data_IF_609955000511
#
_entry.id   IF_609955000511
#
_cell.length_a   1.000
_cell.length_b   1.000
_cell.length_c   1.000
_cell.angle_alpha   90.00
_cell.angle_beta   90.00
_cell.angle_gamma   90.00
#
_symmetry.space_group_name_H-M   'P 1'
#
loop_
_entity.id
_entity.type
_entity.pdbx_description
1 polymer ?
#
# COMPACT_ATOMS: atom_id res chain seq x y z
N UNK A 1 1.69 1.20 6.26
CA UNK A 1 0.77 1.88 7.70
C UNK A 1 1.77 2.71 7.96
N UNK A 2 2.87 3.13 7.88
CA UNK A 2 3.57 4.23 8.63
C UNK A 2 2.96 5.66 7.96
N UNK A 3 2.63 5.59 6.82
CA UNK A 3 2.28 7.17 6.03
C UNK A 3 0.79 7.14 6.50
N UNK A 4 0.06 6.35 6.52
CA UNK A 4 -1.38 6.35 7.59
C UNK A 4 -1.62 7.11 9.01
N UNK A 5 -0.24 6.58 9.43
CA UNK A 5 -0.42 6.67 11.10
C UNK A 5 -0.14 8.22 11.00
N UNK A 6 0.92 8.79 9.91
CA UNK A 6 1.54 9.98 9.54
C UNK A 6 0.45 11.19 9.08
N UNK A 7 -0.79 10.71 8.29
CA UNK A 7 -2.05 11.46 7.99
C UNK A 7 -3.08 11.46 9.40
N UNK A 8 -2.92 10.35 9.88
CA UNK A 8 -3.73 10.33 11.46
C UNK A 8 -3.60 11.35 12.26
N UNK A 9 -2.13 11.83 12.50
CA UNK A 9 -1.49 12.86 13.28
C UNK A 9 -1.25 14.09 13.19
N UNK A 10 -1.54 14.15 11.58
CA UNK A 10 -1.08 15.39 10.87
C UNK A 10 -2.24 15.68 10.02
N UNK A 11 -2.82 14.64 9.61
CA UNK A 11 -3.89 15.48 7.77
C UNK A 11 -5.17 16.28 9.02
N UNK A 12 -5.63 17.68 8.54
CA UNK A 12 -6.59 18.29 9.00
C UNK A 12 -7.26 18.57 7.88
N UNK A 13 -8.86 17.46 7.80
CA UNK A 13 -9.78 17.89 6.27
C UNK A 13 -10.20 19.51 7.14
N UNK A 14 -10.45 20.38 6.16
CA UNK A 14 -10.60 21.62 6.17
C UNK A 14 -12.44 21.13 5.37
N UNK A 15 -12.27 20.61 4.32
CA UNK A 15 -12.95 20.25 3.09
C UNK A 15 -13.31 19.42 2.81
N UNK A 16 -14.54 18.55 2.59
CA UNK A 16 -14.69 16.80 2.65
C UNK A 16 -14.58 16.03 3.95
N UNK A 17 -14.99 14.61 3.67
CA UNK A 17 -14.67 14.01 4.93
C UNK A 17 -12.51 12.81 4.98
N UNK A 18 -12.23 12.56 5.11
CA UNK A 18 -10.90 11.70 4.97
C UNK A 18 -11.14 10.05 6.26
N UNK A 19 -11.35 9.07 5.76
CA UNK A 19 -11.41 7.87 6.45
C UNK A 19 -9.91 7.34 5.93
N UNK A 20 -9.08 7.31 7.44
CA UNK A 20 -7.72 6.54 7.44
C UNK A 20 -7.73 5.16 8.16
N UNK A 21 -7.77 4.03 7.44
CA UNK A 21 -7.54 3.02 8.15
C UNK A 21 -5.81 2.48 7.95
N UNK A 22 -5.56 2.74 9.41
CA UNK A 22 -3.73 2.44 9.54
C UNK A 22 -3.05 1.15 9.02
N UNK A 23 -4.20 -0.10 9.73
CA UNK A 23 -3.89 -1.22 9.51
C UNK A 23 -5.30 -1.99 9.06
N UNK A 24 -4.86 -2.12 8.00
CA UNK A 24 -6.87 -2.90 6.96
C UNK A 24 -6.74 -4.43 7.86
N UNK A 25 -5.77 -5.23 8.25
CA UNK A 25 -5.61 -6.37 8.50
C UNK A 25 -4.90 -6.59 9.95
N UNK A 26 -5.33 -5.87 10.83
CA UNK A 26 -4.61 -6.62 12.11
C UNK A 26 -4.11 -7.40 12.54
N UNK A 27 -4.71 -8.48 12.19
CA UNK A 27 -4.05 -10.17 12.44
C UNK A 27 -2.84 -9.74 11.63
N UNK A 28 -2.38 -9.65 10.33
CA UNK A 28 -1.20 -8.85 10.52
C UNK A 28 0.06 -8.93 11.06
N UNK A 29 -0.04 -8.03 12.03
CA UNK A 29 0.51 -7.50 12.80
C UNK A 29 0.51 -8.43 13.98
N UNK A 30 0.27 -9.41 14.39
CA UNK A 30 0.23 -10.07 15.27
C UNK A 30 1.14 -11.58 15.22
N UNK A 31 2.17 -11.19 14.21
CA UNK A 31 2.95 -12.74 13.49
C UNK A 31 3.96 -11.66 12.66
N UNK A 32 5.01 -12.57 12.31
CA UNK A 32 6.08 -12.14 11.27
C UNK A 32 5.79 -13.58 10.52
N UNK A 33 6.58 -13.64 9.43
CA UNK A 33 6.56 -14.56 8.57
C UNK A 33 7.49 -15.62 8.71
N UNK A 34 7.36 -17.28 8.79
CA UNK A 34 8.07 -17.70 9.25
C UNK A 34 9.15 -18.29 8.72
N UNK A 35 10.31 -18.68 9.35
CA UNK A 35 11.82 -18.94 8.13
C UNK A 35 12.15 -17.62 7.77
N UNK A 36 11.83 -16.61 8.03
CA UNK A 36 12.42 -15.20 7.36
C UNK A 36 13.12 -14.25 8.21
N UNK A 37 13.51 -14.85 9.10
CA UNK A 37 14.20 -14.07 10.68
C UNK A 37 13.97 -12.35 10.79
N UNK A 38 12.73 -11.81 10.09
CA UNK A 38 11.95 -10.79 10.37
C UNK A 38 12.37 -10.62 11.63
N UNK A 39 12.42 -9.19 12.27
CA UNK A 39 12.32 -8.77 13.61
C UNK A 39 10.60 -8.42 14.01
N UNK A 40 10.42 -9.25 14.86
CA UNK A 40 8.86 -8.57 15.31
C UNK A 40 8.79 -6.67 15.56
N UNK A 41 9.69 -5.81 15.58
CA UNK A 41 9.27 -4.74 15.67
C UNK A 41 10.63 -4.01 14.80
N UNK A 42 10.26 -2.38 14.81
CA UNK A 42 11.72 -1.83 14.80
C UNK A 42 10.94 -0.46 15.37
N UNK A 43 11.94 0.65 15.35
CA UNK A 43 11.96 1.79 16.25
C UNK A 43 12.32 2.71 15.27
N UNK A 44 11.27 4.11 15.14
CA UNK A 44 11.55 5.01 14.73
C UNK A 44 11.88 6.25 15.69
N UNK A 45 12.77 7.10 15.15
CA UNK A 45 13.16 8.22 15.92
C UNK A 45 12.49 9.71 15.58
N UNK A 46 12.16 9.85 16.67
CA UNK A 46 10.80 11.58 16.36
C UNK A 46 11.13 12.11 17.18
N UNK A 47 10.65 13.38 16.99
CA UNK A 47 10.91 14.94 17.98
C UNK A 47 10.83 14.76 19.25
N UNK A 48 9.54 13.67 19.62
CA UNK A 48 9.25 13.08 20.80
C UNK A 48 9.82 12.22 21.37
N UNK A 49 11.01 11.55 20.89
CA UNK A 49 12.19 10.14 21.32
C UNK A 49 10.98 8.86 20.62
N UNK A 50 11.99 8.13 20.58
CA UNK A 50 11.76 6.48 19.87
C UNK A 50 10.25 5.95 20.02
N UNK A 51 10.03 5.86 18.85
CA UNK A 51 8.85 5.01 18.73
C UNK A 51 8.99 3.82 18.63
N UNK A 52 8.30 3.03 18.74
CA UNK A 52 8.44 1.43 18.80
C UNK A 52 6.86 0.91 17.80
N UNK A 53 7.20 -0.04 16.63
CA UNK A 53 6.36 -0.42 15.71
C UNK A 53 6.71 -2.29 15.60
N UNK A 54 5.42 -2.45 15.41
CA UNK A 54 5.34 -4.09 14.70
C UNK A 54 5.74 -3.93 13.09
N UNK A 55 6.39 -5.25 13.19
CA UNK A 55 6.68 -5.62 11.36
C UNK A 55 5.10 -5.65 10.95
N UNK A 56 5.24 -7.53 11.33
CA UNK A 56 4.28 -7.95 11.02
C UNK A 56 4.68 -8.84 9.31
N UNK A 57 3.64 -9.01 9.53
CA UNK A 57 3.24 -10.04 7.92
C UNK A 57 2.33 -9.29 6.68
N UNK A 58 2.68 -9.80 5.86
CA UNK A 58 1.44 -9.52 4.63
C UNK A 58 0.38 -10.77 4.77
N UNK A 59 0.42 -11.34 5.28
CA UNK A 59 -0.82 -12.46 6.15
C UNK A 59 -1.35 -12.47 6.92
N UNK A 60 -2.96 -13.09 6.77
CA UNK A 60 -3.72 -12.87 8.46
C UNK A 60 -3.01 -13.84 9.05
N UNK A 61 -2.69 -13.76 10.15
CA UNK A 61 -2.29 -14.96 11.57
C UNK A 61 -3.07 -16.31 11.15
N UNK A 62 -2.28 -17.52 11.27
CA UNK A 62 -2.47 -18.94 11.53
C UNK A 62 -3.26 -18.76 12.30
N UNK A 63 -3.15 -18.29 13.58
CA UNK A 63 -4.12 -18.52 14.75
C UNK A 63 -5.36 -18.21 14.23
N UNK A 64 -5.67 -16.73 13.37
CA UNK A 64 -7.32 -16.20 12.99
C UNK A 64 -7.98 -16.98 11.85
N UNK A 65 -6.70 -17.60 10.63
CA UNK A 65 -7.18 -18.23 9.39
C UNK A 65 -6.29 -19.23 9.21
N UNK A 66 -6.50 -20.60 9.51
CA UNK A 66 -5.96 -22.32 9.47
C UNK A 66 -7.05 -22.91 8.92
N UNK A 67 -6.60 -24.26 8.47
CA UNK A 67 -5.79 -24.50 7.84
C UNK A 67 -5.65 -23.64 6.27
N UNK A 68 -4.48 -23.42 5.51
CA UNK A 68 -4.57 -22.74 4.35
C UNK A 68 -5.08 -24.49 3.18
N UNK A 69 -5.78 -23.49 2.43
CA UNK A 69 -6.46 -24.53 1.09
C UNK A 69 -5.23 -24.96 0.32
N UNK A 70 -5.58 -25.82 -0.14
CA UNK A 70 -4.24 -26.45 -1.43
C UNK A 70 -4.31 -25.21 -2.30
N UNK A 71 -5.37 -24.98 -2.72
CA UNK A 71 -5.83 -23.67 -3.74
C UNK A 71 -6.91 -22.74 -3.54
N UNK A 72 -5.96 -21.82 -3.24
CA UNK A 72 -7.15 -20.58 -3.53
C UNK A 72 -7.91 -19.96 -4.34
N UNK A 73 -9.44 -20.34 -4.12
CA UNK A 73 -10.06 -19.84 -5.41
C UNK A 73 -10.84 -18.17 -4.97
N UNK A 74 -10.29 -17.23 -6.19
CA UNK A 74 -11.33 -16.13 -5.59
C UNK A 74 -12.43 -15.92 -5.63
N UNK A 75 -13.29 -15.94 -4.93
CA UNK A 75 -14.58 -16.08 -4.61
C UNK A 75 -15.44 -15.49 -6.01
N UNK A 76 -15.42 -14.05 -6.03
CA UNK A 76 -16.12 -13.39 -7.25
C UNK A 76 -15.85 -13.83 -8.83
N UNK A 77 -14.36 -13.73 -8.89
CA UNK A 77 -14.05 -14.03 -10.43
C UNK A 77 -14.02 -15.45 -10.89
N UNK A 78 -13.38 -16.86 -9.64
CA UNK A 78 -13.28 -17.98 -9.89
C UNK A 78 -11.77 -18.18 -9.95
N UNK A 79 -10.72 -16.83 -10.26
CA UNK A 79 -9.09 -17.27 -10.27
C UNK A 79 -8.96 -17.86 -8.95
N UNK A 80 -7.78 -18.57 -9.60
CA UNK A 80 -6.97 -20.05 -8.95
C UNK A 80 -5.62 -19.00 -8.34
N UNK A 81 -5.53 -19.22 -7.03
CA UNK A 81 -4.15 -19.16 -6.84
C UNK A 81 -3.50 -20.02 -5.75
N UNK A 82 -2.29 -20.03 -5.32
CA UNK A 82 -1.84 -21.00 -4.28
C UNK A 82 -2.38 -20.87 -3.13
N UNK A 83 -2.64 -21.77 -2.04
CA UNK A 83 -3.39 -21.64 -0.87
C UNK A 83 -3.27 -20.62 -0.30
N UNK A 84 -1.90 -20.39 0.12
CA UNK A 84 -1.72 -19.44 0.92
C UNK A 84 -1.93 -17.96 1.23
N UNK A 85 -2.56 -17.52 -0.30
CA UNK A 85 -2.93 -16.51 -0.92
C UNK A 85 -4.45 -16.20 -0.53
N UNK A 86 -5.32 -16.94 -0.13
CA UNK A 86 -6.21 -17.06 1.08
C UNK A 86 -5.82 -16.23 2.29
N UNK A 87 -4.45 -16.32 2.79
CA UNK A 87 -4.40 -15.30 3.82
C UNK A 87 -4.18 -13.56 3.36
N UNK A 88 -4.19 -13.28 2.30
CA UNK A 88 -3.56 -12.30 1.86
C UNK A 88 -4.71 -11.01 1.14
N UNK A 89 -4.79 -9.92 1.78
CA UNK A 89 -6.00 -9.54 2.01
C UNK A 89 -6.26 -8.72 0.39
N UNK A 90 -4.79 -8.77 0.17
CA UNK A 90 -4.84 -8.09 -1.37
C UNK A 90 -5.04 -9.03 -2.44
N UNK A 91 -5.88 -9.97 -2.08
CA UNK A 91 -6.35 -11.33 -3.26
C UNK A 91 -7.31 -11.79 -2.45
N UNK A 92 -7.98 -11.08 -1.50
CA UNK A 92 -9.50 -11.69 -1.12
C UNK A 92 -10.92 -10.46 -1.53
N UNK A 93 -10.21 -9.27 -1.67
CA UNK A 93 -11.35 -8.33 -2.65
C UNK A 93 -11.97 -8.59 -3.69
N UNK A 94 -13.57 -8.13 -3.66
CA UNK A 94 -14.39 -7.46 -2.41
C UNK A 94 -14.86 -8.06 -1.01
N UNK A 95 -14.34 -9.18 -1.50
CA UNK A 95 -14.39 -10.24 0.56
C UNK A 95 -16.26 -10.47 0.32
N UNK A 96 -16.64 -11.43 1.00
CA UNK A 96 -17.83 -11.69 1.64
C UNK A 96 -17.88 -11.77 2.70
N UNK A 97 -19.29 -12.01 3.40
CA UNK A 97 -19.43 -11.86 4.74
C UNK A 97 -19.34 -13.25 5.29
N UNK A 98 -19.58 -14.12 4.58
CA UNK A 98 -19.71 -15.45 4.60
C UNK A 98 -18.36 -16.69 4.68
N UNK A 99 -17.58 -15.48 4.19
CA UNK A 99 -16.05 -15.99 3.80
C UNK A 99 -14.94 -16.55 5.00
N UNK A 100 -13.67 -16.73 4.58
CA UNK A 100 -13.02 -16.73 5.67
C UNK A 100 -12.53 -15.55 6.39
N UNK A 101 -11.67 -15.31 7.33
CA UNK A 101 -11.38 -14.49 7.99
C UNK A 101 -11.24 -13.09 7.29
N UNK A 102 -9.88 -13.23 6.17
CA UNK A 102 -9.55 -12.18 5.25
C UNK A 102 -10.54 -12.13 4.20
N UNK A 103 -11.56 -12.85 3.71
CA UNK A 103 -12.13 -12.21 3.39
C UNK A 103 -13.72 -11.68 4.11
N UNK A 104 -13.60 -11.65 5.14
CA UNK A 104 -14.64 -11.13 5.89
C UNK A 104 -13.97 -9.42 6.13
N UNK A 105 -12.86 -9.14 6.42
CA UNK A 105 -12.33 -7.88 6.31
C UNK A 105 -12.31 -7.19 4.96
N UNK A 106 -11.56 -8.04 3.88
CA UNK A 106 -12.03 -7.34 2.69
C UNK A 106 -13.55 -6.94 2.51
N UNK A 107 -14.56 -7.73 2.90
CA UNK A 107 -15.78 -7.35 2.81
C UNK A 107 -16.47 -6.21 3.78
N UNK A 108 -15.41 -6.05 4.94
CA UNK A 108 -16.02 -4.70 5.67
C UNK A 108 -15.42 -3.50 5.24
N UNK A 109 -14.30 -3.71 4.74
CA UNK A 109 -14.08 -2.35 3.60
C UNK A 109 -14.78 -1.94 2.53
N UNK A 110 -15.28 -2.70 2.07
CA UNK A 110 -16.17 -2.46 0.64
C UNK A 110 -16.91 -2.20 0.92
N UNK A 111 -17.80 -2.92 2.04
CA UNK A 111 -18.90 -2.33 2.70
C UNK A 111 -18.90 -1.07 3.31
N UNK A 112 -17.94 -0.34 4.12
CA UNK A 112 -17.94 0.37 4.52
C UNK A 112 -17.47 1.74 3.34
N UNK A 113 -17.03 1.60 2.01
CA UNK A 113 -16.64 2.11 1.45
C UNK A 113 -18.55 2.29 0.30
N UNK A 114 -19.09 1.64 0.39
CA UNK A 114 -20.58 1.72 -0.09
C UNK A 114 -21.23 2.42 0.97
N UNK A 115 -21.20 2.16 2.26
CA UNK A 115 -22.48 2.80 2.90
C UNK A 115 -21.89 4.34 2.72
N UNK A 116 -20.60 4.42 3.19
CA UNK A 116 -20.21 6.04 3.80
C UNK A 116 -20.36 6.89 1.62
N UNK A 117 -20.45 6.11 0.73
CA UNK A 117 -20.16 6.67 -0.80
C UNK A 117 -18.91 7.15 -0.78
N UNK A 118 -17.77 6.43 -0.43
CA UNK A 118 -16.61 6.96 -0.67
C UNK A 118 -16.18 7.43 -2.35
N UNK A 119 -15.73 8.61 -2.58
CA UNK A 119 -15.39 9.03 -3.87
C UNK A 119 -13.82 8.84 -4.54
N UNK A 120 -13.00 8.41 -3.20
CA UNK A 120 -11.45 8.38 -3.50
C UNK A 120 -11.22 6.74 -2.76
N UNK A 121 -10.45 6.16 -3.41
CA UNK A 121 -9.83 5.11 -2.31
C UNK A 121 -8.42 4.95 -2.69
N UNK A 122 -7.29 4.65 -1.90
CA UNK A 122 -5.92 4.49 -1.96
C UNK A 122 -5.50 3.73 -0.83
N UNK A 123 -5.11 2.30 -1.70
CA UNK A 123 -3.93 1.79 -0.93
C UNK A 123 -3.03 1.80 -1.07
N UNK A 124 -2.41 1.82 0.53
CA UNK A 124 -0.98 2.84 0.33
C UNK A 124 0.29 0.89 0.19
N UNK A 125 0.81 1.04 -0.24
CA UNK A 125 1.37 -0.34 -0.96
C UNK A 125 3.09 0.13 -0.61
N UNK A 126 3.75 -1.01 -0.51
CA UNK A 126 5.49 -0.73 -0.69
C UNK A 126 5.43 -2.03 -2.02
N UNK A 127 6.54 -2.38 -2.76
CA UNK A 127 7.14 -2.75 -3.94
C UNK A 127 8.62 -2.76 -3.42
N UNK A 128 9.09 -3.77 -3.92
CA UNK A 128 10.97 -4.49 -3.85
C UNK A 128 11.48 -3.34 -4.91
N UNK A 129 12.66 -2.98 -4.63
CA UNK A 129 13.08 -2.65 -5.91
C UNK A 129 13.76 -3.06 -7.32
N UNK A 130 13.29 -4.89 -7.38
CA UNK A 130 13.33 -5.40 -8.38
C UNK A 130 12.05 -6.15 -9.15
N UNK A 131 11.03 -5.11 -7.94
CA UNK A 131 9.57 -5.65 -8.84
C UNK A 131 9.31 -4.09 -10.56
N UNK A 132 8.86 -4.55 -11.44
CA UNK A 132 8.52 -3.59 -12.27
C UNK A 132 7.36 -2.62 -12.06
N UNK A 133 6.26 -2.77 -11.21
CA UNK A 133 5.17 -1.81 -10.41
C UNK A 133 6.06 -1.71 -9.19
N UNK A 134 6.95 -0.18 -9.18
CA UNK A 134 7.24 -0.07 -7.91
C UNK A 134 7.46 1.94 -8.20
N UNK A 135 7.82 2.69 -7.12
CA UNK A 135 7.45 4.41 -7.01
C UNK A 135 6.43 4.79 -8.26
N UNK A 136 5.02 3.92 -8.25
CA UNK A 136 4.13 4.14 -8.88
C UNK A 136 2.90 4.26 -8.42
N UNK A 137 1.87 4.42 -8.98
CA UNK A 137 0.35 4.76 -8.68
C UNK A 137 -0.24 3.35 -9.86
N UNK A 138 -0.69 2.79 -9.34
CA UNK A 138 -1.90 1.82 -9.80
C UNK A 138 -3.18 2.14 -10.01
N UNK A 139 -3.65 2.60 -10.94
CA UNK A 139 -5.12 3.50 -11.04
C UNK A 139 -6.35 2.07 -11.99
N UNK A 140 -7.62 2.24 -11.18
CA UNK A 140 -8.40 1.79 -11.71
C UNK A 140 -8.88 2.94 -13.28
N UNK A 141 -9.50 2.13 -14.01
CA UNK A 141 -9.44 2.92 -15.72
C UNK A 141 -10.46 4.33 -14.91
N UNK A 142 -11.67 4.03 -14.49
CA UNK A 142 -12.04 5.43 -13.50
C UNK A 142 -11.72 6.38 -13.30
N UNK A 143 -10.38 5.91 -12.48
CA UNK A 143 -9.52 6.74 -11.98
C UNK A 143 -8.22 7.20 -12.19
N UNK A 144 -8.19 6.92 -13.63
CA UNK A 144 -6.85 7.15 -14.25
C UNK A 144 -6.36 8.67 -15.06
N UNK A 145 -7.66 9.34 -15.20
CA UNK A 145 -7.74 11.07 -15.25
C UNK A 145 -7.32 11.60 -14.03
N UNK A 146 -8.05 11.21 -12.79
CA UNK A 146 -6.98 11.82 -11.42
C UNK A 146 -5.50 11.28 -11.37
N UNK A 147 -5.39 9.88 -11.45
CA UNK A 147 -4.06 9.53 -11.38
C UNK A 147 -2.79 9.97 -12.40
N UNK A 148 -3.82 10.63 -13.41
CA UNK A 148 -2.61 11.84 -14.60
C UNK A 148 -2.47 12.80 -13.62
N UNK A 149 -3.29 13.65 -13.63
CA UNK A 149 -3.21 14.81 -12.87
C UNK A 149 -2.49 14.89 -11.79
N UNK A 150 -2.51 13.93 -10.60
CA UNK A 150 -1.66 13.83 -9.49
C UNK A 150 -0.39 13.95 -9.83
N UNK A 151 -0.22 12.78 -11.10
CA UNK A 151 1.60 12.73 -12.03
C UNK A 151 2.12 13.75 -11.86
N UNK A 152 1.36 14.65 -13.02
CA UNK A 152 2.16 16.01 -13.35
C UNK A 152 2.21 16.49 -11.78
N UNK A 153 1.30 16.93 -11.29
CA UNK A 153 1.87 17.76 -9.84
C UNK A 153 3.06 17.24 -9.23
N UNK A 154 2.97 15.83 -8.76
CA UNK A 154 4.58 15.31 -8.47
C UNK A 154 5.46 15.91 -9.09
N UNK A 155 5.45 15.35 -10.69
CA UNK A 155 6.76 15.79 -11.09
C UNK A 155 7.18 17.17 -10.75
N UNK A 156 5.97 18.25 -10.91
CA UNK A 156 6.07 19.78 -10.57
C UNK A 156 7.17 19.78 -9.57
N UNK A 157 7.08 18.84 -8.53
CA UNK A 157 8.14 18.94 -6.98
C UNK A 157 8.92 17.69 -7.03
N UNK A 158 9.54 17.39 -8.45
CA UNK A 158 10.43 16.57 -8.17
C UNK A 158 10.38 15.56 -7.92
N UNK A 159 9.23 14.50 -7.74
CA UNK A 159 9.05 13.59 -7.12
C UNK A 159 8.71 12.57 -8.68
N UNK A 160 9.03 11.61 -9.06
CA UNK A 160 9.16 10.69 -9.99
C UNK A 160 8.30 9.66 -9.39
N UNK A 161 7.48 9.29 -10.11
CA UNK A 161 6.44 7.83 -9.86
C UNK A 161 6.10 7.29 -11.39
N UNK A 162 5.57 6.49 -11.53
CA UNK A 162 5.14 6.03 -12.83
C UNK A 162 3.98 5.91 -12.73
N UNK A 163 2.75 6.00 -13.54
CA UNK A 163 1.20 4.99 -13.86
C UNK A 163 0.98 4.02 -14.09
N UNK A 164 0.47 2.95 -13.54
CA UNK A 164 0.15 1.61 -14.32
C UNK A 164 -1.26 1.69 -14.65
N UNK A 165 -1.81 1.36 -15.65
CA UNK A 165 -3.06 0.89 -15.31
C UNK A 165 -3.87 -0.55 -14.60
N UNK A 166 -4.73 -0.66 -14.01
CA UNK A 166 -5.00 -2.26 -12.79
C UNK A 166 -5.17 -2.82 -13.57
N UNK A 167 -4.84 -3.93 -13.55
CA UNK A 167 -4.85 -4.79 -14.88
C UNK A 167 -6.15 -6.19 -14.40
N UNK A 168 -7.17 -5.96 -15.72
CA UNK A 168 -8.44 -6.50 -15.90
C UNK A 168 -7.67 -7.94 -15.47
N UNK A 169 -7.42 -8.52 -15.62
CA UNK A 169 -7.55 -10.48 -15.77
C UNK A 169 -6.49 -10.46 -13.97
N UNK A 170 -6.18 -9.68 -13.51
CA UNK A 170 -5.16 -9.89 -12.31
C UNK A 170 -6.90 -9.60 -11.05
N UNK A 171 -7.42 -10.92 -10.25
CA UNK A 171 -8.29 -10.92 -9.57
C UNK A 171 -7.72 -10.48 -7.94
N UNK A 172 -8.93 -9.58 -7.07
CA UNK A 172 -8.63 -10.14 -5.99
C UNK A 172 -8.07 -8.39 -5.00
N UNK A 173 -7.47 -7.86 -5.88
CA UNK A 173 -6.47 -6.77 -6.09
C UNK A 173 -7.83 -5.32 -5.51
N UNK A 174 -7.12 -5.03 -4.46
CA UNK A 174 -7.95 -3.50 -3.75
C UNK A 174 -8.03 -2.40 -5.11
N UNK A 175 -7.17 -2.14 -5.76
CA UNK A 175 -7.23 -1.42 -6.97
C UNK A 175 -8.37 -1.53 -7.65
N UNK A 176 -8.78 -2.92 -8.17
CA UNK A 176 -9.20 -3.38 -8.80
C UNK A 176 -10.84 -3.93 -8.47
N UNK A 177 -10.67 -4.44 -7.82
CA UNK A 177 -12.12 -5.14 -6.89
C UNK A 177 -13.10 -3.86 -6.59
N UNK A 178 -12.42 -2.89 -5.89
CA UNK A 178 -13.35 -1.83 -5.19
C UNK A 178 -13.73 -0.77 -6.52
N UNK A 179 -12.73 -0.69 -7.01
CA UNK A 179 -13.08 0.01 -8.69
C UNK A 179 -15.00 -0.82 -9.07
N UNK A 180 -14.11 -2.29 -9.38
CA UNK A 180 -15.26 -2.93 -10.24
C UNK A 180 -16.68 -3.04 -9.49
N UNK A 181 -16.22 -2.94 -8.00
CA UNK A 181 -17.23 -3.43 -6.73
C UNK A 181 -18.29 -2.31 -6.24
N UNK A 182 -17.65 -1.14 -6.42
CA UNK A 182 -18.38 0.22 -5.80
C UNK A 182 -18.17 1.37 -6.86
N UNK A 183 -18.92 2.22 -6.22
CA UNK A 183 -18.33 3.90 -7.09
C UNK A 183 -17.06 4.64 -6.78
N UNK A 184 -16.50 4.01 -6.42
CA UNK A 184 -15.09 4.75 -5.98
C UNK A 184 -13.90 4.62 -7.00
N UNK A 185 -13.45 6.13 -6.90
CA UNK A 185 -12.27 5.85 -7.78
C UNK A 185 -11.07 5.17 -7.09
N UNK A 186 -10.84 4.17 -7.45
CA UNK A 186 -9.89 3.11 -6.52
C UNK A 186 -8.47 3.32 -7.22
N UNK A 187 -7.40 3.51 -6.56
CA UNK A 187 -6.11 3.67 -6.72
C UNK A 187 -5.58 2.83 -5.35
N UNK A 188 -4.43 2.74 -6.10
CA UNK A 188 -3.12 1.63 -5.33
C UNK A 188 -1.53 2.50 -5.66
N UNK A 189 -1.50 2.57 -4.72
CA UNK A 189 0.28 3.67 -4.47
C UNK A 189 1.52 2.34 -4.35
N UNK A 190 2.61 2.38 -4.92
CA UNK A 190 3.54 1.44 -4.64
C UNK A 190 4.90 2.66 -4.13
N UNK A 191 5.73 2.29 -3.34
CA UNK A 191 7.00 2.98 -3.08
C UNK A 191 7.76 1.95 -2.91
N UNK A 192 9.20 1.79 -3.34
CA UNK A 192 10.39 1.19 -3.12
C UNK A 192 10.49 0.98 -1.63
N UNK A 193 10.47 -0.60 -1.13
CA UNK A 193 10.91 -0.91 0.01
C UNK A 193 11.92 -2.25 0.04
N UNK A 194 13.06 -2.14 -0.23
CA UNK A 194 14.20 -3.16 -0.17
C UNK A 194 13.90 -4.34 0.84
N UNK A 195 13.48 -3.76 2.25
CA UNK A 195 13.09 -5.04 3.25
C UNK A 195 11.74 -6.28 2.70
N UNK A 196 11.00 -5.97 1.37
CA UNK A 196 10.32 -6.71 1.12
C UNK A 196 10.62 -7.85 -0.21
N UNK A 197 12.03 -7.61 -0.73
CA UNK A 197 12.62 -8.11 -1.98
C UNK A 197 13.10 -9.16 -2.29
N UNK A 198 13.26 -10.21 -3.26
CA UNK A 198 14.20 -11.34 -2.50
C UNK A 198 15.49 -11.02 -2.79
N UNK A 199 16.31 -10.07 -3.36
CA UNK A 199 17.66 -9.51 -3.97
C UNK A 199 18.30 -9.20 -2.50
N UNK A 200 17.43 -9.08 -1.49
CA UNK A 200 18.22 -8.42 -0.08
C UNK A 200 19.12 -9.70 0.63
N UNK A 201 20.28 -9.19 1.37
CA UNK A 201 20.89 -9.84 1.84
C UNK A 201 20.11 -10.12 3.50
N UNK A 202 20.16 -9.34 4.15
CA UNK A 202 19.22 -10.01 5.76
C UNK A 202 18.17 -8.79 6.18
N UNK A 203 17.39 -9.39 6.66
CA UNK A 203 15.94 -8.52 7.16
C UNK A 203 16.43 -8.27 8.63
N UNK A 204 16.82 -7.34 8.70
CA UNK A 204 16.81 -6.89 10.06
C UNK A 204 16.31 -4.96 10.55
N UNK A 205 15.90 -4.86 11.14
CA UNK A 205 15.98 -3.17 11.86
C UNK A 205 16.61 -2.10 10.91
N UNK A 206 17.41 -2.47 10.67
CA UNK A 206 18.51 -1.44 10.08
C UNK A 206 18.13 -1.07 8.49
N UNK A 207 17.70 -2.76 8.19
CA UNK A 207 16.98 -2.72 6.44
C UNK A 207 15.68 -2.01 6.60
N UNK A 208 14.63 -2.03 7.69
CA UNK A 208 13.73 -1.95 7.44
C UNK A 208 13.27 0.12 7.92
N UNK A 209 14.39 0.88 8.39
CA UNK A 209 14.77 1.36 8.66
C UNK A 209 15.61 2.59 8.10
N UNK A 210 16.27 2.58 7.35
CA UNK A 210 17.37 2.98 7.24
C UNK A 210 17.57 2.37 5.29
N UNK A 211 17.12 1.42 5.05
CA UNK A 211 16.66 1.40 3.49
C UNK A 211 17.52 0.47 3.20
N UNK A 212 18.72 0.74 3.61
CA UNK A 212 20.09 0.17 2.96
C UNK A 212 21.01 -1.95 2.92
N UNK A 213 21.16 -2.23 1.73
CA UNK A 213 21.57 -3.44 1.40
C UNK A 213 22.61 -3.17 0.74
N UNK A 214 23.54 -4.13 0.65
CA UNK A 214 24.68 -4.01 0.00
C UNK A 214 24.80 -4.66 -1.47
N UNK A 215 23.46 -6.48 -1.10
CA UNK A 215 22.99 -6.99 -2.11
C UNK A 215 22.23 -6.20 -2.93
N UNK A 216 21.34 -5.08 -2.39
CA UNK A 216 20.61 -4.50 -3.81
C UNK A 216 21.74 -3.20 -4.49
N UNK A 217 22.56 -2.79 -3.49
CA UNK A 217 24.28 -2.16 -4.73
C UNK A 217 24.72 -3.22 -5.36
N UNK A 218 24.96 -4.46 -5.28
CA UNK A 218 25.51 -4.81 -5.78
C UNK A 218 24.64 -5.17 -7.25
N UNK A 219 22.78 -5.38 -7.06
CA UNK A 219 21.89 -5.89 -7.76
C UNK A 219 21.97 -5.01 -8.51
N UNK A 220 21.94 -3.34 -8.33
CA UNK A 220 22.19 -2.30 -9.34
C UNK A 220 23.02 -2.18 -10.14
N UNK A 221 24.19 -2.71 -10.00
CA UNK A 221 25.43 -2.87 -10.79
C UNK A 221 25.48 -3.87 -11.97
N UNK A 222 24.52 -4.47 -11.70
CA UNK A 222 24.39 -5.53 -12.99
C UNK A 222 22.86 -5.41 -13.23
N UNK A 223 21.99 -4.47 -13.28
CA UNK A 223 21.14 -3.82 -13.93
C UNK A 223 20.00 -4.68 -13.64
N UNK A 224 19.44 -5.10 -12.17
CA UNK A 224 18.93 -6.25 -11.94
C UNK A 224 17.55 -5.25 -11.38
N UNK A 225 17.60 -4.40 -11.29
CA UNK A 225 16.26 -3.01 -10.72
C UNK A 225 15.43 -2.52 -11.66
N UNK A 226 14.26 -1.96 -11.18
CA UNK A 226 13.49 -0.74 -12.46
C UNK A 226 13.38 0.60 -11.39
N UNK A 227 14.80 0.81 -9.94
CA UNK A 227 14.39 2.07 -9.56
C UNK A 227 15.91 1.95 -9.03
N UNK A 228 16.41 3.00 -8.66
CA UNK A 228 18.11 3.67 -8.79
C UNK A 228 18.45 2.98 -7.07
N UNK A 229 19.20 2.51 -7.03
CA UNK A 229 19.51 1.90 -5.39
C UNK A 229 21.11 2.05 -5.28
N UNK A 230 21.56 3.43 -4.92
CA UNK A 230 22.85 3.79 -4.05
C UNK A 230 22.97 2.85 -2.38
N UNK A 231 24.31 3.65 -1.86
CA UNK A 231 24.64 3.61 -0.52
C UNK A 231 23.77 4.50 0.14
N UNK A 232 23.38 5.09 -0.10
CA UNK A 232 21.99 6.14 0.47
C UNK A 232 20.75 5.04 0.98
N UNK A 233 20.61 4.06 -0.14
CA UNK A 233 19.39 2.71 0.01
C UNK A 233 17.96 3.58 -0.07
N UNK A 234 16.99 3.30 0.73
CA UNK A 234 15.76 3.72 0.36
C UNK A 234 15.30 3.75 1.95
N UNK A 235 15.35 5.14 2.53
CA UNK A 235 15.29 5.05 4.06
C UNK A 235 13.56 5.24 4.05
N UNK A 236 13.32 4.48 5.18
CA UNK A 236 11.21 4.80 5.66
C UNK A 236 10.74 6.29 5.79
N UNK A 237 11.95 6.93 5.56
CA UNK A 237 11.31 8.70 5.90
C UNK A 237 10.76 8.61 4.71
N UNK A 238 12.04 8.91 3.41
CA UNK A 238 11.65 9.09 2.44
C UNK A 238 10.46 8.21 1.15
N UNK A 239 10.51 6.87 1.77
CA UNK A 239 8.96 5.84 1.04
C UNK A 239 7.91 6.60 1.88
N UNK A 240 7.49 6.94 2.97
CA UNK A 240 6.57 7.31 3.91
C UNK A 240 6.27 9.02 3.38
N UNK A 241 7.42 9.79 3.14
CA UNK A 241 6.74 11.29 2.22
C UNK A 241 6.67 10.86 0.72
N UNK A 242 7.05 10.11 0.62
CA UNK A 242 6.65 9.94 -1.21
C UNK A 242 4.91 9.33 -1.22
N UNK A 243 4.90 8.92 -0.15
CA UNK A 243 3.20 8.29 -0.19
C UNK A 243 2.32 9.45 0.34
N UNK A 244 2.74 10.58 1.34
CA UNK A 244 2.24 11.58 1.85
C UNK A 244 2.14 12.31 0.83
N UNK A 245 3.01 12.90 -0.11
CA UNK A 245 2.91 13.48 -1.12
C UNK A 245 2.06 12.73 -2.60
N UNK A 246 2.36 11.76 -2.77
CA UNK A 246 1.36 11.00 -3.81
C UNK A 246 -0.17 11.67 -3.07
N UNK A 247 -0.50 11.15 -2.10
CA UNK A 247 -1.36 11.18 -1.71
C UNK A 247 -2.26 12.83 -1.48
N UNK A 248 -1.54 13.85 -1.08
CA UNK A 248 -1.63 15.36 -1.71
C UNK A 248 -2.43 15.80 -2.99
N UNK A 249 -1.21 15.34 -3.77
CA UNK A 249 -1.47 14.84 -5.15
C UNK A 249 -2.62 14.77 -5.82
N UNK A 250 -3.46 13.27 -5.26
CA UNK A 250 -4.45 12.94 -5.58
C UNK A 250 -5.24 13.51 -5.01
N UNK A 251 -5.36 14.52 -3.58
CA UNK A 251 -6.76 14.91 -3.12
C UNK A 251 -6.89 16.27 -4.24
N UNK A 252 -5.35 17.09 -4.48
CA UNK A 252 -5.58 18.45 -5.17
C UNK A 252 -6.20 18.13 -6.75
N UNK A 253 -5.80 17.23 -7.41
CA UNK A 253 -6.31 16.54 -8.77
C UNK A 253 -7.71 16.31 -8.57
N UNK A 254 -8.20 15.20 -7.50
CA UNK A 254 -9.92 15.60 -7.29
C UNK A 254 -10.80 16.44 -7.36
N UNK A 255 -9.92 17.38 -6.68
CA UNK A 255 -10.23 18.82 -6.06
C UNK A 255 -10.60 19.29 -7.04
N UNK A 256 -9.46 19.83 -7.98
CA UNK A 256 -9.46 20.51 -9.81
C UNK A 256 -10.49 19.91 -10.43
N UNK A 257 -10.51 18.70 -10.63
CA UNK A 257 -12.01 17.58 -11.06
C UNK A 257 -13.38 17.88 -11.58
N UNK A 258 -13.42 18.25 -9.70
CA UNK A 258 -14.75 17.99 -8.98
C UNK A 258 -14.76 19.47 -8.12
N UNK A 259 -15.05 20.41 -8.36
CA UNK A 259 -15.32 21.48 -7.96
C UNK A 259 -16.72 21.34 -6.69
N UNK A 260 -17.58 20.70 -7.06
CA UNK A 260 -18.54 20.53 -6.02
C UNK A 260 -18.01 19.76 -4.96
N UNK A 261 -17.41 18.67 -4.90
CA UNK A 261 -16.97 17.84 -4.28
C UNK A 261 -15.41 17.83 -3.49
N UNK A 262 -15.04 19.01 -3.10
CA UNK A 262 -13.68 19.64 -2.38
C UNK A 262 -13.24 18.12 -1.50
N UNK A 263 -11.82 17.93 -1.40
CA UNK A 263 -11.44 17.64 -0.30
C UNK A 263 -10.26 18.71 -0.46
N UNK A 264 -10.13 19.10 0.64
CA UNK A 264 -9.14 19.86 0.93
C UNK A 264 -8.20 19.31 2.41
N UNK A 265 -7.41 18.90 2.44
CA UNK A 265 -6.70 18.25 3.74
C UNK A 265 -5.38 19.51 3.63
N UNK A 266 -5.23 20.41 5.17
CA UNK A 266 -4.69 21.03 5.72
C UNK A 266 -3.11 20.17 6.48
N UNK A 267 -2.23 20.98 6.66
CA UNK A 267 -1.19 20.24 8.13
C UNK A 267 -0.31 19.09 6.89
N UNK A 268 -0.43 18.32 5.63
CA UNK A 268 0.35 17.53 5.54
C UNK A 268 1.70 17.74 5.99
N UNK A 269 2.44 16.82 6.16
CA UNK A 269 3.90 16.91 6.58
C UNK A 269 4.44 17.03 5.53
N UNK A 270 5.63 17.64 5.03
CA UNK A 270 6.35 17.91 4.00
C UNK A 270 7.42 17.11 3.89
#
# INVERSE_FOLDING_TARGET
FMAAIVLIENAMPTSGKLYVIPFANASTLTHTDYMEGTPRHFTVETAGGPRRFRYGSRATSPADQWPDPDIYVHASSGQKLSGSETRNLNRAYPGRPDGTFTEKVAYAITSLIRAEKIDITVDLHEASPEYPVVNAIVAHERAMKIASIALLNLEFDDITMGLEPSPVKLRGLSHRELGDATGTLALLMETTNPAQGRLRGVTNEALIVEGKDAMYVAAQKLGRLFVPFGEEGQPLKTRVARHVAALQAVFDAYTSDSPDKQLVVGAMPS
#
